data_IF_187789453930
#
_entry.id   IF_187789453930
#
_cell.length_a   1.000
_cell.length_b   1.000
_cell.length_c   1.000
_cell.angle_alpha   90.00
_cell.angle_beta   90.00
_cell.angle_gamma   90.00
#
_symmetry.space_group_name_H-M   'P 1'
#
loop_
_entity.id
_entity.type
_entity.pdbx_description
1 polymer ?
#
# COMPACT_ATOMS: atom_id res chain seq x y z
N UNK A 1 -42.40 -32.17 -11.59
CA UNK A 1 -40.80 -32.54 -12.13
C UNK A 1 -40.63 -33.64 -10.97
N UNK A 2 -40.19 -34.78 -11.58
CA UNK A 2 -39.28 -35.77 -10.61
C UNK A 2 -37.94 -35.57 -10.62
N UNK A 3 -37.86 -35.38 -9.26
CA UNK A 3 -36.20 -35.29 -8.68
C UNK A 3 -35.52 -36.45 -9.12
N UNK A 4 -35.08 -36.78 -9.91
CA UNK A 4 -33.92 -37.35 -10.37
C UNK A 4 -32.55 -37.28 -9.75
N UNK A 5 -32.25 -38.49 -8.88
CA UNK A 5 -30.93 -38.23 -7.99
C UNK A 5 -30.19 -39.03 -9.52
N UNK A 6 -29.12 -38.43 -9.15
CA UNK A 6 -27.76 -39.01 -10.33
C UNK A 6 -26.62 -39.69 -8.96
N UNK A 7 -26.41 -40.76 -8.90
CA UNK A 7 -25.50 -41.43 -7.97
C UNK A 7 -24.00 -41.79 -8.67
N UNK A 8 -23.06 -40.59 -8.43
CA UNK A 8 -21.91 -41.08 -8.89
C UNK A 8 -20.93 -42.05 -8.15
N UNK A 9 -20.76 -43.45 -7.97
CA UNK A 9 -20.02 -44.13 -7.32
C UNK A 9 -18.76 -43.55 -6.72
N UNK A 10 -17.75 -43.98 -7.17
CA UNK A 10 -16.28 -43.44 -6.60
C UNK A 10 -15.72 -41.64 -7.48
N UNK A 11 -15.87 -42.30 -8.45
CA UNK A 11 -15.81 -41.23 -9.82
C UNK A 11 -17.11 -40.59 -10.50
N UNK A 12 -16.74 -39.65 -11.32
CA UNK A 12 -17.65 -39.40 -12.47
C UNK A 12 -16.32 -38.74 -13.68
N UNK A 13 -15.95 -39.29 -14.63
CA UNK A 13 -15.21 -38.72 -16.10
C UNK A 13 -15.79 -37.84 -16.61
N UNK A 14 -15.49 -36.73 -17.35
CA UNK A 14 -16.01 -35.76 -18.11
C UNK A 14 -14.90 -35.55 -19.05
N UNK A 15 -14.87 -35.63 -20.14
CA UNK A 15 -13.76 -35.75 -21.46
C UNK A 15 -13.77 -34.10 -21.59
N UNK A 16 -12.53 -33.74 -22.69
CA UNK A 16 -11.97 -32.52 -22.27
C UNK A 16 -13.75 -31.63 -23.15
N UNK A 17 -13.92 -30.63 -22.94
CA UNK A 17 -15.12 -29.78 -24.07
C UNK A 17 -16.67 -30.67 -22.94
N UNK A 18 -16.38 -31.08 -22.49
CA UNK A 18 -17.78 -31.52 -21.92
C UNK A 18 -18.18 -30.80 -20.91
N UNK A 19 -19.03 -30.59 -20.51
CA UNK A 19 -19.27 -29.78 -19.34
C UNK A 19 -20.74 -30.44 -18.48
N UNK A 20 -20.21 -29.72 -17.48
CA UNK A 20 -21.75 -29.87 -16.35
C UNK A 20 -22.29 -28.54 -16.70
N UNK A 21 -23.65 -28.36 -16.72
CA UNK A 21 -24.58 -27.06 -16.63
C UNK A 21 -25.63 -27.52 -15.32
N UNK A 22 -25.75 -26.15 -14.72
CA UNK A 22 -26.41 -25.54 -13.33
C UNK A 22 -26.99 -24.57 -13.93
N UNK A 23 -28.72 -24.57 -13.06
CA UNK A 23 -29.83 -23.64 -13.49
C UNK A 23 -30.27 -23.82 -15.14
N UNK A 24 -31.94 -23.48 -15.20
CA UNK A 24 -32.43 -23.52 -16.72
C UNK A 24 -32.11 -22.60 -17.59
N UNK A 25 -31.22 -21.61 -17.55
CA UNK A 25 -30.30 -20.56 -18.45
C UNK A 25 -29.25 -20.98 -18.63
N UNK A 26 -28.40 -22.34 -17.70
CA UNK A 26 -26.85 -22.25 -18.08
C UNK A 26 -26.65 -21.92 -16.99
N UNK A 27 -26.66 -20.80 -16.10
CA UNK A 27 -26.60 -19.83 -15.33
C UNK A 27 -25.08 -20.19 -14.75
N UNK A 28 -24.63 -21.61 -14.65
CA UNK A 28 -23.46 -21.95 -14.04
C UNK A 28 -22.61 -23.08 -14.86
N UNK A 29 -21.65 -23.21 -15.16
CA UNK A 29 -21.00 -23.86 -16.33
C UNK A 29 -19.34 -24.46 -16.14
N UNK A 30 -19.59 -25.93 -15.71
CA UNK A 30 -18.04 -26.04 -15.46
C UNK A 30 -17.59 -26.95 -16.21
N UNK A 31 -16.13 -26.83 -16.50
CA UNK A 31 -15.73 -27.61 -17.96
C UNK A 31 -14.47 -27.30 -17.94
N UNK A 32 -13.43 -28.41 -18.91
CA UNK A 32 -12.18 -28.02 -19.58
C UNK A 32 -12.05 -28.31 -21.04
N UNK A 33 -11.02 -27.68 -21.52
CA UNK A 33 -11.07 -27.52 -23.03
C UNK A 33 -9.27 -28.36 -23.11
N UNK A 34 -9.06 -28.80 -22.36
CA UNK A 34 -7.97 -29.98 -22.13
C UNK A 34 -6.68 -29.28 -21.71
N UNK A 35 -6.36 -27.81 -21.86
CA UNK A 35 -5.78 -27.38 -21.12
C UNK A 35 -5.61 -26.14 -20.15
N UNK A 36 -7.06 -25.82 -19.99
CA UNK A 36 -7.72 -24.85 -18.82
C UNK A 36 -9.00 -25.22 -18.52
N UNK A 37 -9.22 -25.38 -17.15
CA UNK A 37 -10.42 -25.89 -16.36
C UNK A 37 -11.52 -24.32 -16.08
N UNK A 38 -12.70 -23.93 -16.69
CA UNK A 38 -13.49 -23.26 -16.65
C UNK A 38 -14.03 -23.22 -15.59
N UNK A 39 -14.80 -22.05 -14.83
CA UNK A 39 -16.08 -22.12 -14.01
C UNK A 39 -16.65 -20.51 -14.11
N UNK A 40 -17.57 -20.63 -15.26
CA UNK A 40 -18.52 -19.56 -15.45
C UNK A 40 -19.45 -19.49 -15.04
N UNK A 41 -19.85 -18.64 -14.60
CA UNK A 41 -21.48 -17.99 -14.33
C UNK A 41 -21.08 -16.25 -14.58
N UNK A 42 -22.30 -15.00 -14.38
CA UNK A 42 -21.92 -14.07 -14.71
C UNK A 42 -22.11 -13.68 -13.31
N UNK A 43 -22.41 -13.84 -12.09
CA UNK A 43 -21.88 -13.85 -11.05
C UNK A 43 -21.68 -15.07 -10.31
N UNK A 44 -20.31 -14.96 -9.31
CA UNK A 44 -20.13 -16.39 -8.56
C UNK A 44 -19.82 -15.65 -7.62
N UNK A 45 -20.43 -16.56 -6.13
CA UNK A 45 -20.48 -16.46 -4.51
C UNK A 45 -20.28 -17.52 -4.43
N UNK A 46 -18.84 -17.78 -3.15
CA UNK A 46 -18.39 -18.46 -2.55
C UNK A 46 -19.08 -18.47 -0.98
N UNK A 47 -19.76 -19.33 -0.58
CA UNK A 47 -20.61 -18.99 0.84
C UNK A 47 -20.33 -19.96 1.79
N UNK A 48 -20.38 -20.13 2.99
CA UNK A 48 -20.66 -21.59 3.86
C UNK A 48 -22.39 -21.69 4.17
N UNK A 49 -22.36 -23.12 4.07
CA UNK A 49 -24.00 -23.45 4.21
C UNK A 49 -24.94 -22.58 4.62
N UNK A 50 -24.83 -21.60 5.42
CA UNK A 50 -25.53 -20.57 6.46
C UNK A 50 -25.39 -19.18 5.65
N UNK A 51 -24.87 -19.10 4.45
CA UNK A 51 -24.97 -18.04 3.60
C UNK A 51 -24.34 -16.87 3.69
N UNK A 52 -22.93 -17.03 4.73
CA UNK A 52 -21.83 -16.26 5.01
C UNK A 52 -21.07 -16.41 3.56
N UNK A 53 -20.73 -14.78 3.03
CA UNK A 53 -19.61 -14.65 2.39
C UNK A 53 -18.65 -15.13 2.36
N UNK A 54 -17.37 -15.70 1.81
CA UNK A 54 -16.09 -15.97 1.16
C UNK A 54 -15.42 -15.11 -0.01
N UNK A 55 -16.10 -15.51 -1.07
CA UNK A 55 -15.79 -14.53 -1.91
C UNK A 55 -16.93 -13.69 -3.13
N UNK A 56 -17.01 -12.94 -3.23
CA UNK A 56 -18.30 -12.62 -4.44
C UNK A 56 -17.41 -12.07 -5.86
N UNK A 57 -17.70 -12.78 -6.84
CA UNK A 57 -17.50 -12.50 -8.50
C UNK A 57 -18.31 -11.78 -9.04
N UNK A 58 -18.29 -10.61 -9.36
CA UNK A 58 -19.59 -9.91 -10.22
C UNK A 58 -19.00 -9.60 -11.66
N UNK A 59 -20.07 -10.06 -12.23
CA UNK A 59 -19.62 -9.57 -13.76
C UNK A 59 -19.63 -7.76 -13.71
N UNK A 60 -18.51 -7.65 -14.82
CA UNK A 60 -18.22 -6.37 -14.83
C UNK A 60 -18.10 -5.29 -14.14
N UNK A 61 -17.98 -6.35 -12.11
CA UNK A 61 -18.17 -5.83 -11.68
C UNK A 61 -16.46 -6.17 -10.42
N UNK A 62 -16.28 -5.81 -9.03
CA UNK A 62 -15.37 -6.21 -8.56
C UNK A 62 -15.56 -7.89 -8.28
N UNK A 63 -14.47 -8.46 -7.53
CA UNK A 63 -13.89 -9.49 -7.12
C UNK A 63 -13.77 -9.20 -5.40
N UNK A 64 -14.52 -9.53 -4.59
CA UNK A 64 -14.73 -9.11 -2.91
C UNK A 64 -14.04 -10.70 -2.13
N UNK A 65 -13.14 -10.14 -1.85
CA UNK A 65 -12.95 -11.29 -0.13
C UNK A 65 -13.62 -10.68 0.94
N UNK A 66 -14.29 -11.60 1.75
CA UNK A 66 -14.82 -11.33 2.85
C UNK A 66 -13.95 -11.59 4.10
N UNK A 67 -14.55 -11.62 5.35
CA UNK A 67 -14.16 -12.26 6.66
C UNK A 67 -15.32 -12.00 7.39
N UNK A 68 -16.18 -12.60 7.73
CA UNK A 68 -17.15 -12.25 9.07
C UNK A 68 -18.26 -11.27 8.15
N UNK A 69 -18.84 -11.70 6.81
CA UNK A 69 -19.59 -10.74 6.04
C UNK A 69 -18.95 -9.39 5.85
N UNK A 70 -17.57 -9.04 6.28
CA UNK A 70 -17.03 -7.74 6.28
C UNK A 70 -16.16 -7.85 5.08
N UNK A 71 -16.45 -6.85 3.86
CA UNK A 71 -14.88 -6.47 2.88
C UNK A 71 -14.04 -6.36 3.61
N UNK A 72 -12.76 -7.25 2.98
CA UNK A 72 -11.45 -6.99 3.48
C UNK A 72 -10.64 -6.70 2.08
N UNK A 73 -10.94 -7.28 1.29
CA UNK A 73 -10.15 -7.00 -0.17
C UNK A 73 -11.15 -6.21 -1.09
N UNK A 74 -10.90 -5.50 -2.16
CA UNK A 74 -12.19 -5.46 -2.97
C UNK A 74 -10.53 -5.27 -4.55
N UNK A 75 -10.96 -5.67 -5.86
CA UNK A 75 -10.81 -4.60 -6.85
C UNK A 75 -11.51 -3.84 -7.35
N UNK A 76 -10.79 -2.63 -7.75
CA UNK A 76 -11.63 -1.47 -8.42
C UNK A 76 -11.06 -1.04 -9.53
N UNK A 77 -11.58 -0.17 -10.41
CA UNK A 77 -11.28 0.28 -11.46
C UNK A 77 -9.73 0.99 -11.25
N UNK A 78 -9.14 1.56 -10.47
CA UNK A 78 -7.79 2.02 -10.01
C UNK A 78 -6.96 0.91 -9.01
N UNK A 79 -7.38 -0.06 -8.93
CA UNK A 79 -6.36 -0.84 -8.48
C UNK A 79 -6.72 -1.85 -7.58
N UNK A 80 -6.62 -2.36 -6.06
CA UNK A 80 -7.24 -2.82 -4.68
C UNK A 80 -7.51 -2.03 -3.71
N UNK A 81 -8.68 -1.97 -3.11
CA UNK A 81 -8.66 -1.75 -2.03
C UNK A 81 -8.60 -2.48 -0.83
N UNK A 82 -8.08 -2.10 0.38
CA UNK A 82 -7.92 -3.03 1.52
C UNK A 82 -8.35 -2.69 2.56
N UNK A 83 -9.61 -2.87 3.23
CA UNK A 83 -10.04 -2.59 4.64
C UNK A 83 -9.08 -2.82 5.77
N UNK A 84 -8.37 -2.53 6.63
CA UNK A 84 -7.68 -2.90 7.79
C UNK A 84 -6.46 -2.65 7.49
N UNK A 85 -5.52 -3.78 8.16
CA UNK A 85 -4.19 -3.87 8.06
C UNK A 85 -3.23 -4.87 7.01
N UNK A 86 -2.80 -4.15 6.25
CA UNK A 86 -1.65 -5.45 5.32
C UNK A 86 -0.40 -5.69 5.93
N UNK A 87 -0.53 -7.00 6.24
CA UNK A 87 0.90 -7.29 6.93
C UNK A 87 1.71 -7.69 5.84
N UNK A 88 3.26 -7.17 5.35
CA UNK A 88 4.07 -7.87 4.98
C UNK A 88 5.12 -7.91 4.96
N UNK A 89 6.36 -9.21 4.40
CA UNK A 89 7.38 -8.93 4.95
C UNK A 89 8.30 -7.95 3.99
N UNK A 90 7.59 -7.89 3.02
CA UNK A 90 8.35 -6.65 1.51
C UNK A 90 6.94 -6.16 0.90
N UNK A 91 7.37 -5.02 0.81
CA UNK A 91 6.10 -3.89 -0.12
C UNK A 91 7.18 -2.91 -1.08
N UNK A 92 6.66 -3.87 -2.38
CA UNK A 92 7.55 -3.17 -3.21
C UNK A 92 6.34 -2.37 -4.47
N UNK A 93 6.85 -1.40 -4.24
CA UNK A 93 6.09 -0.27 -5.22
C UNK A 93 6.81 0.08 -6.27
N UNK A 94 6.46 -0.12 -7.36
CA UNK A 94 7.38 0.30 -8.86
C UNK A 94 6.64 1.63 -9.24
N UNK A 95 6.12 2.15 -8.89
CA UNK A 95 5.12 3.67 -9.07
C UNK A 95 5.45 4.19 -7.92
N UNK A 96 4.34 5.30 -8.41
CA UNK A 96 4.44 6.67 -7.52
C UNK A 96 3.31 6.55 -6.13
N UNK A 97 4.38 6.39 -5.03
CA UNK A 97 3.67 5.62 -3.67
C UNK A 97 3.09 7.12 -2.94
N UNK A 98 1.53 7.32 -2.43
CA UNK A 98 1.34 8.63 -1.85
C UNK A 98 0.44 7.95 -0.41
N UNK A 99 1.56 8.42 0.97
CA UNK A 99 1.27 8.31 1.97
C UNK A 99 0.57 9.36 2.59
N UNK A 100 -1.33 8.87 2.61
CA UNK A 100 -1.58 10.78 3.60
C UNK A 100 -1.12 11.04 4.81
N UNK A 101 -1.00 9.91 5.95
CA UNK A 101 0.04 10.09 7.12
C UNK A 101 0.46 8.75 7.46
N UNK A 102 1.68 8.80 8.04
CA UNK A 102 2.37 7.40 8.81
C UNK A 102 2.28 7.76 10.12
N UNK A 103 1.69 6.87 11.07
CA UNK A 103 1.08 7.06 12.05
C UNK A 103 2.49 5.99 13.25
N UNK A 104 3.26 6.03 12.55
CA UNK A 104 4.57 5.04 13.49
C UNK A 104 6.20 5.94 13.09
N UNK A 105 6.90 5.37 13.50
CA UNK A 105 8.55 5.60 13.02
C UNK A 105 8.51 4.80 11.54
N UNK A 106 9.18 5.81 10.63
CA UNK A 106 9.85 5.52 9.11
C UNK A 106 11.20 4.92 9.76
N UNK A 107 11.45 3.56 9.56
CA UNK A 107 12.89 2.92 10.61
C UNK A 107 13.45 2.36 9.15
N UNK A 108 14.66 2.76 8.75
CA UNK A 108 15.82 1.87 7.61
C UNK A 108 15.72 0.59 8.49
N UNK A 109 16.04 -0.56 7.86
CA UNK A 109 16.62 -1.88 7.91
C UNK A 109 17.60 -1.82 8.43
N UNK A 110 18.70 -1.10 7.93
CA UNK A 110 19.88 -1.09 8.58
C UNK A 110 20.68 0.35 8.33
N UNK A 111 21.65 0.50 9.63
CA UNK A 111 22.14 1.70 10.84
C UNK A 111 22.99 2.33 9.24
N UNK A 112 22.79 3.62 8.71
CA UNK A 112 23.67 4.40 8.52
C UNK A 112 23.28 3.93 6.11
N UNK A 113 22.75 3.03 5.99
CA UNK A 113 22.94 2.56 4.82
C UNK A 113 21.27 2.99 3.55
N UNK A 114 20.82 3.42 4.68
CA UNK A 114 19.15 4.40 4.07
C UNK A 114 19.23 5.73 3.38
N UNK A 115 19.17 6.56 2.24
CA UNK A 115 18.86 7.69 2.46
C UNK A 115 17.51 7.98 1.43
N UNK A 116 17.24 9.10 2.26
CA UNK A 116 15.97 9.69 1.96
C UNK A 116 16.23 10.97 0.67
N UNK A 117 16.05 10.72 -1.15
CA UNK A 117 15.91 10.91 -1.81
C UNK A 117 17.21 10.57 -2.24
N UNK A 118 17.77 10.98 -3.56
CA UNK A 118 19.43 10.71 -4.27
C UNK A 118 19.51 12.06 -5.25
N UNK A 119 20.65 11.81 -5.64
CA UNK A 119 21.10 13.24 -6.51
C UNK A 119 19.87 13.06 -7.60
N UNK A 120 19.48 14.25 -8.46
CA UNK A 120 18.72 14.23 -9.57
C UNK A 120 17.10 13.73 -8.83
N UNK A 121 16.80 12.84 -7.98
CA UNK A 121 15.88 13.03 -7.41
C UNK A 121 15.61 13.24 -5.95
N UNK A 122 15.65 14.65 -5.81
CA UNK A 122 15.66 15.40 -4.25
C UNK A 122 13.98 15.21 -3.95
N UNK A 123 14.16 15.29 -2.33
CA UNK A 123 12.98 16.32 -1.86
C UNK A 123 13.12 17.68 -1.77
N UNK A 124 12.17 18.56 -2.38
CA UNK A 124 11.90 20.13 -2.49
C UNK A 124 12.09 20.60 -0.94
N UNK A 125 11.14 20.37 -0.28
CA UNK A 125 10.92 20.77 1.54
C UNK A 125 10.76 19.35 2.36
N UNK A 126 11.20 19.54 3.40
CA UNK A 126 11.09 18.51 4.62
C UNK A 126 11.18 20.02 5.87
N UNK A 127 10.05 19.17 6.43
CA UNK A 127 9.27 20.27 7.60
C UNK A 127 9.49 19.42 9.03
N UNK A 128 10.05 19.92 10.23
CA UNK A 128 9.96 19.20 10.62
C UNK A 128 9.70 19.55 12.35
N UNK A 129 9.05 19.54 12.79
CA UNK A 129 8.15 20.25 14.42
C UNK A 129 9.22 19.51 15.06
N UNK A 130 10.18 19.91 15.79
CA UNK A 130 10.82 19.65 16.94
C UNK A 130 12.59 19.09 16.58
N UNK A 131 13.27 18.41 17.19
CA UNK A 131 14.88 18.01 16.63
C UNK A 131 15.21 17.84 15.41
N UNK A 132 16.04 18.23 14.50
CA UNK A 132 16.64 17.11 13.68
C UNK A 132 18.19 17.01 14.07
N UNK A 133 18.19 15.62 15.04
CA UNK A 133 19.47 15.25 14.87
C UNK A 133 20.62 15.01 13.56
N UNK A 134 21.50 15.59 13.09
CA UNK A 134 22.31 15.60 11.89
C UNK A 134 23.89 15.95 12.07
N UNK A 135 24.26 14.51 12.06
CA UNK A 135 25.96 14.41 12.41
C UNK A 135 26.62 15.28 11.31
N UNK A 136 26.27 15.58 10.11
CA UNK A 136 26.84 16.38 9.08
C UNK A 136 25.81 17.10 8.36
N UNK A 137 25.95 18.43 8.35
CA UNK A 137 24.89 19.48 7.26
C UNK A 137 26.00 20.20 6.88
N UNK A 138 25.67 19.54 5.45
CA UNK A 138 26.58 20.06 4.17
C UNK A 138 24.88 20.79 3.52
N UNK A 139 25.37 21.96 3.49
CA UNK A 139 24.07 23.09 2.80
C UNK A 139 25.16 24.46 1.90
N UNK A 140 24.26 24.77 0.77
CA UNK A 140 24.77 25.98 0.26
C UNK A 140 24.60 27.16 0.30
N UNK A 141 23.51 27.04 1.53
CA UNK A 141 23.25 28.36 2.32
C UNK A 141 22.00 27.66 3.36
N UNK A 142 22.58 28.40 4.40
CA UNK A 142 21.55 27.75 5.61
C UNK A 142 20.53 29.27 6.62
N UNK A 143 19.61 29.30 6.54
CA UNK A 143 19.46 30.95 7.61
C UNK A 143 18.68 30.25 9.12
N UNK A 144 19.19 31.02 9.68
CA UNK A 144 18.77 30.41 11.34
C UNK A 144 18.23 31.84 11.46
N UNK A 145 16.66 32.01 11.75
CA UNK A 145 16.13 32.76 11.85
C UNK A 145 15.91 34.26 13.56
N UNK A 146 16.48 33.54 14.01
CA UNK A 146 16.60 33.95 15.31
C UNK A 146 18.39 34.79 15.40
N UNK A 147 19.13 34.40 14.28
CA UNK A 147 19.88 35.56 14.41
C UNK A 147 19.95 37.02 13.50
N UNK A 148 20.50 38.00 13.79
CA UNK A 148 20.39 39.07 13.92
C UNK A 148 21.01 39.43 12.64
N UNK A 149 21.05 40.48 11.62
CA UNK A 149 21.55 41.12 10.40
C UNK A 149 23.44 41.76 10.99
N UNK A 150 24.47 41.64 11.06
CA UNK A 150 25.41 42.24 11.21
C UNK A 150 26.14 41.89 12.70
N UNK A 151 25.69 41.14 12.95
CA UNK A 151 26.45 40.61 14.30
C UNK A 151 27.33 39.17 13.90
N UNK A 152 28.23 38.90 14.93
CA UNK A 152 28.91 37.84 14.54
C UNK A 152 28.51 36.43 15.35
N UNK A 153 28.49 35.01 14.60
CA UNK A 153 27.96 34.17 14.89
C UNK A 153 29.09 33.41 15.94
N UNK A 154 28.27 33.39 17.04
CA UNK A 154 29.13 32.48 18.33
C UNK A 154 28.80 30.67 18.99
N UNK A 155 29.25 30.35 18.90
CA UNK A 155 28.84 29.19 19.89
C UNK A 155 28.04 29.51 21.52
N UNK A 156 27.16 29.27 21.84
CA UNK A 156 26.17 29.32 22.97
C UNK A 156 26.61 28.69 24.42
N UNK A 157 25.91 28.72 25.17
CA UNK A 157 26.78 27.73 26.58
C UNK A 157 25.93 26.23 25.98
N UNK A 158 25.02 25.89 25.05
CA UNK A 158 24.85 24.43 24.55
C UNK A 158 25.30 24.20 23.57
N UNK A 159 25.57 25.01 22.94
CA UNK A 159 26.76 24.74 21.25
C UNK A 159 25.71 24.97 20.29
N UNK A 160 24.53 25.42 20.44
CA UNK A 160 23.86 26.57 19.56
C UNK A 160 24.58 27.55 19.23
N UNK A 161 23.92 27.97 17.64
CA UNK A 161 24.45 29.03 16.96
C UNK A 161 23.95 30.19 17.87
N UNK A 162 24.39 31.38 18.29
CA UNK A 162 23.57 32.55 19.05
C UNK A 162 24.59 33.75 18.18
N UNK A 163 24.09 34.80 18.28
CA UNK A 163 24.55 36.05 17.97
C UNK A 163 24.76 37.08 19.68
N UNK A 164 26.24 37.75 19.21
CA UNK A 164 25.95 39.04 20.34
C UNK A 164 25.49 40.17 19.86
N UNK A 165 25.10 41.09 20.43
CA UNK A 165 25.25 42.11 20.27
C UNK A 165 25.81 43.43 20.73
N UNK A 166 26.60 42.99 21.23
CA UNK A 166 28.58 43.65 21.35
C UNK A 166 29.67 43.50 20.32
N UNK A 167 29.25 42.27 19.55
CA UNK A 167 29.90 42.01 18.33
C UNK A 167 29.41 41.74 17.48
N UNK A 168 29.46 42.93 17.01
CA UNK A 168 29.16 43.82 15.46
C UNK A 168 30.07 43.50 14.33
N UNK A 169 29.99 43.41 12.77
CA UNK A 169 30.74 44.18 12.10
C UNK A 169 29.97 45.01 11.01
N UNK A 170 30.59 45.55 11.01
CA UNK A 170 30.27 46.87 10.20
C UNK A 170 30.46 47.19 8.38
N UNK A 171 31.13 46.03 8.13
CA UNK A 171 31.69 46.04 6.91
C UNK A 171 32.45 46.58 6.08
N UNK A 172 33.79 46.88 6.97
CA UNK A 172 34.81 47.99 7.10
C UNK A 172 35.71 47.50 7.65
N UNK A 173 37.14 47.36 7.25
CA UNK A 173 38.05 46.47 7.86
C UNK A 173 39.09 47.62 8.10
#
# INVERSE_FOLDING_TARGET
>A
ALGATVGFGTSAFFQDNAAIYLGDDSDLKIYSDGSTSFLKANDLRLQSLTGENYINNTVDGAVVLFYDDGSVLQTTPQGINVSGVTTSNRLNISGVSTFTSIGSNLIPDTDGSRNIGAAGSEWQDLHIDGTANIDTLAADTAAIADLTDNRIVIAGSGGELEDSGNLTFDGST
#
